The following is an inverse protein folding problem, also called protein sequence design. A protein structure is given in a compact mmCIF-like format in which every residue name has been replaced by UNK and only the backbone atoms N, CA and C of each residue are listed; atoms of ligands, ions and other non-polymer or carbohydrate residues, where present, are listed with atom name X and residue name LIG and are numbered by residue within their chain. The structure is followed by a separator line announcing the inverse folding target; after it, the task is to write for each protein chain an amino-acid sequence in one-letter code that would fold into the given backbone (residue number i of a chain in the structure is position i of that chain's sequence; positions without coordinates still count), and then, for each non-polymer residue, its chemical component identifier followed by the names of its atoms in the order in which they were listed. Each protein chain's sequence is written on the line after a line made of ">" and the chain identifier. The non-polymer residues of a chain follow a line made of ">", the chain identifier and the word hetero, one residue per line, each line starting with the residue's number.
data_IF_114051470971
#
_entry.id   IF_114051470971
#
_cell.length_a   1.000
_cell.length_b   1.000
_cell.length_c   1.000
_cell.angle_alpha   90.00
_cell.angle_beta   90.00
_cell.angle_gamma   90.00
#
_symmetry.space_group_name_H-M   'P 1'
#
loop_
_entity.id
_entity.type
_entity.pdbx_description
1 polymer ?
#
# COMPACT_ATOMS: atom_id res chain seq x y z
N UNK A 1 5.06 -22.85 -10.06
CA UNK A 1 4.14 -21.23 -9.68
C UNK A 1 5.16 -20.25 -9.68
N UNK A 2 4.84 -19.34 -11.01
CA UNK A 2 5.87 -18.44 -11.30
C UNK A 2 4.96 -16.49 -10.89
N UNK A 3 5.60 -15.99 -10.53
CA UNK A 3 4.77 -14.77 -9.90
C UNK A 3 6.36 -13.77 -9.47
N UNK A 4 6.37 -12.25 -9.62
CA UNK A 4 7.15 -11.49 -9.49
C UNK A 4 6.18 -10.45 -9.07
N UNK A 5 6.69 -9.93 -7.59
CA UNK A 5 6.47 -8.48 -7.67
C UNK A 5 7.78 -7.13 -7.57
N UNK A 6 7.57 -6.14 -7.88
CA UNK A 6 8.43 -5.44 -7.99
C UNK A 6 8.16 -4.36 -7.36
N UNK A 7 9.54 -3.02 -6.84
CA UNK A 7 9.48 -1.97 -6.51
C UNK A 7 10.25 -1.06 -6.32
N UNK A 8 10.42 -0.20 -5.06
CA UNK A 8 11.52 0.54 -5.20
C UNK A 8 11.70 0.90 -3.32
N UNK A 9 12.90 1.02 -2.80
CA UNK A 9 12.64 1.80 -0.98
C UNK A 9 11.59 2.72 -1.72
N UNK A 10 11.15 3.86 -0.31
CA UNK A 10 10.54 5.05 -0.41
C UNK A 10 11.66 5.22 0.40
N UNK A 11 11.99 6.64 0.20
CA UNK A 11 12.89 7.60 0.52
C UNK A 11 12.15 8.41 2.15
N UNK A 12 13.00 8.30 3.14
CA UNK A 12 12.23 9.21 4.61
C UNK A 12 11.63 10.74 4.04
N UNK A 13 12.49 10.95 2.88
CA UNK A 13 11.99 12.62 2.51
C UNK A 13 10.04 12.76 2.70
N UNK A 14 9.43 11.90 2.56
CA UNK A 14 8.20 12.13 2.53
C UNK A 14 7.53 11.89 0.74
N UNK A 15 8.52 12.51 -0.05
CA UNK A 15 8.15 12.80 -1.33
C UNK A 15 7.10 11.78 -2.24
N UNK A 16 7.35 10.46 -1.39
CA UNK A 16 5.89 9.34 -2.08
C UNK A 16 4.96 9.88 -1.51
N UNK A 17 4.91 10.58 -0.83
CA UNK A 17 3.14 11.10 -0.09
C UNK A 17 3.31 12.02 -0.46
N UNK A 18 3.40 12.73 -1.45
CA UNK A 18 2.99 14.75 -2.00
C UNK A 18 2.11 14.09 -2.37
N UNK A 19 1.09 15.39 -2.24
CA UNK A 19 -0.28 15.57 -2.36
C UNK A 19 -1.43 14.50 -1.87
N UNK A 20 -1.17 14.24 -0.47
CA UNK A 20 -2.01 13.47 0.10
C UNK A 20 -3.29 14.12 0.47
N UNK A 21 -4.06 13.80 0.29
CA UNK A 21 -5.63 14.39 0.67
C UNK A 21 -5.59 14.66 2.39
N UNK A 22 -5.31 15.76 2.78
CA UNK A 22 -5.34 16.45 4.09
C UNK A 22 -3.76 15.53 5.10
N UNK A 23 -4.12 15.39 6.47
CA UNK A 23 -3.10 14.64 7.23
C UNK A 23 -2.70 13.52 7.50
N UNK A 24 -1.72 13.33 6.65
CA UNK A 24 -0.77 11.88 6.62
C UNK A 24 -1.21 11.53 7.87
N UNK A 25 -1.86 9.89 8.20
CA UNK A 25 -1.59 9.16 9.79
C UNK A 25 -0.27 9.55 10.11
N UNK A 26 0.23 9.93 11.39
CA UNK A 26 1.19 10.03 11.94
C UNK A 26 2.07 8.55 12.18
N UNK A 27 1.71 7.81 12.34
CA UNK A 27 1.85 6.02 12.16
C UNK A 27 2.61 5.77 10.54
N UNK A 28 2.40 5.90 9.75
CA UNK A 28 2.62 5.95 7.88
C UNK A 28 3.97 7.13 7.68
N UNK A 29 3.90 8.29 8.60
CA UNK A 29 5.07 9.62 8.37
C UNK A 29 5.81 9.14 9.14
N UNK A 30 5.65 8.42 10.17
CA UNK A 30 6.94 7.94 11.10
C UNK A 30 7.81 6.48 10.56
N UNK A 31 6.94 5.72 10.35
CA UNK A 31 7.68 4.30 9.41
C UNK A 31 8.17 4.82 8.14
N UNK A 32 7.42 6.06 7.23
CA UNK A 32 8.11 6.02 6.45
C UNK A 32 9.71 6.70 6.49
N UNK A 33 9.69 7.76 7.42
CA UNK A 33 10.59 8.48 7.97
C UNK A 33 12.07 7.78 8.74
N UNK A 34 11.79 6.04 9.03
CA UNK A 34 12.66 5.39 9.29
C UNK A 34 13.03 4.52 8.30
N UNK A 35 12.76 4.95 7.31
CA UNK A 35 12.92 4.37 5.81
C UNK A 35 12.40 3.03 5.79
N UNK A 36 11.48 2.71 6.40
CA UNK A 36 11.09 1.25 6.38
C UNK A 36 9.61 1.02 5.80
N UNK A 37 9.77 1.41 4.56
CA UNK A 37 8.73 1.38 3.42
C UNK A 37 9.27 1.42 2.09
N UNK A 38 8.55 0.51 1.74
CA UNK A 38 8.80 0.05 -0.15
C UNK A 38 7.41 0.19 -0.77
N UNK A 39 7.76 0.76 -1.91
CA UNK A 39 6.81 0.69 -2.87
C UNK A 39 6.66 -0.03 -3.49
N UNK A 40 5.70 -0.66 -3.61
CA UNK A 40 5.47 -2.02 -4.52
C UNK A 40 4.57 -1.33 -6.22
N UNK A 41 4.92 -1.49 -7.32
CA UNK A 41 4.34 -0.90 -8.40
C UNK A 41 3.93 -1.96 -8.90
N UNK A 42 4.11 -3.32 -8.94
CA UNK A 42 3.25 -4.45 -9.84
C UNK A 42 3.90 -5.28 -9.12
N UNK A 43 2.44 -6.02 -9.30
CA UNK A 43 2.49 -7.85 -8.56
C UNK A 43 1.91 -8.46 -9.83
N UNK A 44 3.09 -9.18 -10.27
CA UNK A 44 2.38 -10.42 -11.58
C UNK A 44 2.14 -12.08 -11.14
N UNK A 45 0.74 -12.30 -11.15
CA UNK A 45 0.57 -13.74 -10.53
C UNK A 45 0.12 -13.87 -11.45
N UNK A 46 0.29 -15.16 -12.34
CA UNK A 46 -0.45 -15.97 -13.55
C UNK A 46 -1.88 -16.32 -12.31
N UNK A 47 -2.57 -15.91 -13.08
CA UNK A 47 -4.30 -16.39 -12.22
C UNK A 47 -4.12 -18.23 -12.42
N UNK A 48 -4.34 -18.58 -11.37
CA UNK A 48 -4.65 -20.10 -10.77
C UNK A 48 -5.32 -19.94 -9.64
N UNK A 49 -6.47 -21.25 -9.36
CA UNK A 49 -7.45 -21.06 -8.48
C UNK A 49 -6.49 -21.35 -7.41
N UNK A 50 -5.39 -22.06 -7.05
CA UNK A 50 -4.62 -22.37 -6.13
C UNK A 50 -3.80 -20.96 -5.58
N UNK A 51 -3.39 -19.89 -6.60
CA UNK A 51 -2.27 -19.06 -6.46
C UNK A 51 -3.07 -17.77 -5.48
N UNK A 52 -4.20 -17.91 -4.91
CA UNK A 52 -4.93 -16.83 -4.51
C UNK A 52 -4.03 -16.06 -3.19
N UNK A 53 -3.50 -16.80 -2.71
CA UNK A 53 -2.27 -16.00 -1.57
C UNK A 53 -1.49 -15.83 -2.31
N UNK A 54 -0.41 -16.36 -3.36
CA UNK A 54 0.59 -16.50 -4.22
C UNK A 54 1.15 -14.48 -3.85
N UNK A 55 0.23 -13.98 -4.31
CA UNK A 55 0.39 -12.45 -4.61
C UNK A 55 1.00 -11.93 -3.43
N UNK A 56 -0.14 -12.20 -2.01
CA UNK A 56 0.45 -11.77 -0.83
C UNK A 56 1.90 -12.35 -0.30
N UNK A 57 1.93 -13.30 -0.57
CA UNK A 57 3.51 -14.23 -0.20
C UNK A 57 4.73 -13.07 -1.10
N UNK A 58 4.64 -13.17 -2.25
CA UNK A 58 5.36 -12.33 -2.98
C UNK A 58 5.56 -11.14 -2.67
N UNK A 59 4.87 -10.44 -2.32
CA UNK A 59 4.33 -9.14 -1.31
C UNK A 59 5.84 -9.41 -0.05
N UNK A 60 5.28 -9.86 0.80
CA UNK A 60 5.88 -10.18 2.08
C UNK A 60 7.49 -10.43 1.53
N UNK A 61 7.52 -11.81 0.97
CA UNK A 61 8.67 -11.73 0.71
C UNK A 61 9.59 -10.76 0.54
N UNK A 62 9.19 -9.88 -0.31
CA UNK A 62 9.68 -8.64 -1.17
C UNK A 62 9.68 -7.47 0.09
N UNK A 63 9.16 -7.45 0.64
CA UNK A 63 9.19 -6.87 2.14
C UNK A 63 10.14 -6.88 2.78
N UNK A 64 10.10 -8.06 3.27
CA UNK A 64 11.11 -8.78 4.11
C UNK A 64 12.84 -8.90 3.87
N UNK A 65 13.17 -9.27 2.39
CA UNK A 65 14.35 -8.98 1.59
C UNK A 65 14.34 -7.66 1.61
N UNK A 66 13.79 -6.71 1.87
CA UNK A 66 14.40 -5.14 2.07
C UNK A 66 14.25 -4.69 2.90
N UNK A 67 13.41 -5.32 4.35
CA UNK A 67 14.19 -4.76 5.03
C UNK A 67 12.39 -4.13 5.66
N UNK A 68 11.82 -3.97 4.92
CA UNK A 68 10.31 -2.80 5.20
C UNK A 68 9.60 -3.41 6.15
N UNK A 69 9.02 -2.67 6.20
CA UNK A 69 7.49 -2.95 7.52
C UNK A 69 6.17 -2.47 6.86
N UNK A 70 6.77 -2.14 5.94
CA UNK A 70 5.22 -1.70 5.02
C UNK A 70 5.41 -1.42 3.67
N UNK A 71 4.50 -2.37 2.65
CA UNK A 71 4.13 -1.41 1.88
C UNK A 71 3.53 -0.66 0.88
N UNK A 72 4.11 0.33 -0.20
CA UNK A 72 2.96 0.90 0.02
C UNK A 72 2.85 1.20 -1.74
N UNK A 73 1.24 1.73 -2.48
CA UNK A 73 1.23 1.60 -3.32
C UNK A 73 0.06 2.86 -3.65
N UNK A 74 0.60 3.14 -5.24
CA UNK A 74 -0.76 4.11 -5.07
C UNK A 74 -1.11 3.26 -6.97
N UNK A 75 -2.76 3.67 -6.48
CA UNK A 75 -3.78 3.13 -7.68
C UNK A 75 -4.49 4.36 -8.36
N UNK A 76 -4.63 4.12 -9.64
CA UNK A 76 -6.09 5.48 -10.05
C UNK A 76 -6.67 4.83 -9.27
N UNK A 77 -7.97 5.88 -8.60
CA UNK A 77 -9.11 5.67 -8.34
C UNK A 77 -9.79 5.27 -9.15
N UNK A 78 -9.73 5.13 -10.73
CA UNK A 78 -11.03 5.15 -11.39
C UNK A 78 -10.75 3.30 -11.49
N UNK A 79 -9.54 2.53 -11.43
CA UNK A 79 -9.09 0.94 -11.56
C UNK A 79 -9.87 0.49 -10.22
N UNK A 80 -11.09 0.23 -10.31
CA UNK A 80 -11.98 -0.39 -9.56
C UNK A 80 -11.39 -2.01 -9.50
N UNK A 81 -10.95 -2.46 -10.64
CA UNK A 81 -10.73 -4.08 -10.53
C UNK A 81 -9.62 -4.09 -10.07
N UNK A 82 -8.36 -3.16 -9.66
CA UNK A 82 -7.07 -3.41 -9.32
C UNK A 82 -7.54 -2.92 -7.79
N UNK A 83 -8.58 -2.14 -7.27
CA UNK A 83 -8.76 -1.43 -5.74
C UNK A 83 -9.17 -2.57 -5.27
N UNK A 84 -10.22 -3.31 -6.29
CA UNK A 84 -10.91 -4.36 -5.49
C UNK A 84 -9.74 -5.72 -4.99
N UNK A 85 -9.28 -5.91 -6.23
CA UNK A 85 -7.79 -7.25 -5.80
C UNK A 85 -7.00 -6.68 -4.77
N UNK A 86 -6.26 -5.43 -4.25
CA UNK A 86 -5.54 -5.24 -3.42
C UNK A 86 -6.28 -4.99 -1.26
N UNK A 87 -7.72 -4.58 -1.99
CA UNK A 87 -8.29 -4.60 -0.76
C UNK A 87 -8.62 -6.39 -0.59
N UNK A 88 -8.93 -7.10 -1.08
CA UNK A 88 -9.41 -8.89 -1.09
C UNK A 88 -7.84 -9.07 -0.33
N UNK A 89 -6.80 -9.01 -1.13
CA UNK A 89 -5.34 -8.94 -0.41
C UNK A 89 -4.57 -8.50 0.70
N UNK A 90 -5.30 -7.85 1.24
CA UNK A 90 -4.98 -7.27 2.95
C UNK A 90 -4.51 -5.51 2.70
N UNK A 91 -4.96 -5.17 1.68
CA UNK A 91 -4.11 -3.73 1.67
C UNK A 91 -4.99 -2.89 2.36
N UNK A 92 -5.04 -1.82 2.57
CA UNK A 92 -5.24 -0.78 3.53
C UNK A 92 -5.42 0.08 3.12
N UNK A 93 -6.69 1.16 2.40
CA UNK A 93 -6.44 2.18 1.64
C UNK A 93 -6.44 3.42 2.66
N UNK A 94 -5.84 4.14 3.11
CA UNK A 94 -5.40 5.47 3.71
C UNK A 94 -5.83 7.16 3.70
N UNK A 95 -6.26 7.18 2.11
CA UNK A 95 -6.59 8.18 1.76
C UNK A 95 -6.04 8.41 0.14
N UNK A 96 -6.46 9.65 -0.35
CA UNK A 96 -6.60 9.66 -1.56
C UNK A 96 -4.90 10.85 -1.71
N UNK A 97 -4.31 10.62 -2.76
CA UNK A 97 -3.10 11.27 -3.17
C UNK A 97 -2.89 11.86 -4.47
N UNK A 98 -3.49 13.39 -4.91
CA UNK A 98 -3.17 14.09 -6.07
C UNK A 98 -1.82 14.35 -6.59
N UNK A 99 -1.52 13.92 -7.51
CA UNK A 99 0.21 13.92 -7.97
C UNK A 99 -0.27 15.94 -8.57
N UNK A 100 0.95 16.86 -8.22
CA UNK A 100 0.95 18.21 -8.69
C UNK A 100 0.69 18.02 -10.27
N UNK A 101 1.15 17.31 -11.02
CA UNK A 101 1.55 16.89 -11.91
C UNK A 101 0.38 15.93 -13.17
N UNK A 102 -0.43 15.72 -12.35
CA UNK A 102 -1.22 14.46 -12.86
C UNK A 102 -2.58 15.09 -12.47
N UNK A 103 -4.13 15.20 -13.38
CA UNK A 103 -5.10 15.35 -12.92
C UNK A 103 -5.85 14.02 -12.23
N UNK A 104 -5.09 12.54 -12.50
CA UNK A 104 -5.21 12.05 -11.92
C UNK A 104 -5.22 11.62 -10.18
N UNK A 105 -6.32 11.38 -9.53
CA UNK A 105 -6.84 10.95 -8.20
C UNK A 105 -6.22 9.58 -7.97
N UNK A 106 -5.09 9.58 -6.89
CA UNK A 106 -4.59 8.56 -6.93
C UNK A 106 -5.34 7.39 -5.02
N UNK A 107 -5.90 6.06 -5.19
CA UNK A 107 -5.82 6.20 -3.39
C UNK A 107 -4.53 5.33 -3.60
N UNK A 108 -3.83 6.09 -2.07
CA UNK A 108 -3.16 5.85 -1.14
C UNK A 108 -3.27 4.16 -0.15
N UNK A 109 -3.05 3.01 -0.90
CA UNK A 109 -2.74 1.69 -0.35
C UNK A 109 -1.58 1.96 0.06
N UNK A 110 -1.66 0.77 1.72
CA UNK A 110 -0.43 -0.05 2.13
C UNK A 110 -1.13 -1.06 3.14
N UNK A 111 0.87 -2.14 2.82
CA UNK A 111 0.15 -3.38 3.47
C UNK A 111 1.27 -3.70 4.31
N UNK A 112 0.99 -3.89 5.34
CA UNK A 112 1.54 -4.17 6.75
C UNK A 112 2.08 -5.08 6.75
N UNK A 113 3.47 -5.40 6.79
CA UNK A 113 4.73 -6.58 7.44
C UNK A 113 4.73 -6.66 8.88
N UNK A 114 3.75 -7.55 9.45
CA UNK A 114 3.95 -8.27 10.96
C UNK A 114 2.68 -7.52 11.82
N UNK A 115 1.86 -8.74 12.54
CA UNK A 115 1.12 -8.19 13.43
C UNK A 115 0.81 -6.85 14.48
N UNK A 116 2.39 -6.49 15.06
CA UNK A 116 2.20 -5.01 15.37
C UNK A 116 1.94 -3.62 14.71
N UNK A 117 2.70 -4.25 13.49
CA UNK A 117 2.39 -2.98 11.74
C UNK A 117 0.44 -3.18 11.58
N UNK A 118 0.08 -4.37 11.68
CA UNK A 118 -1.25 -4.37 11.25
C UNK A 118 -2.34 -3.71 11.95
N UNK A 119 -2.00 -4.27 13.63
CA UNK A 119 -3.39 -4.05 14.45
C UNK A 119 -3.72 -2.23 14.43
N UNK A 120 -1.61 -1.68 14.56
CA UNK A 120 -1.56 -0.28 14.47
C UNK A 120 -2.60 0.36 13.24
N UNK A 121 -2.24 -0.40 12.34
CA UNK A 121 -2.92 0.42 10.56
C UNK A 121 -4.13 -0.16 10.50
N UNK A 122 -4.61 -1.21 10.99
CA UNK A 122 -6.57 -0.86 10.68
C UNK A 122 -7.16 -0.48 11.53
N UNK A 123 -6.73 -0.37 12.56
CA UNK A 123 -7.30 0.71 13.99
C UNK A 123 -7.45 1.99 13.08
N UNK A 124 -6.36 2.68 12.20
CA UNK A 124 -6.72 3.84 10.98
C UNK A 124 -6.78 3.72 10.06
N UNK A 125 -7.33 2.50 9.78
CA UNK A 125 -8.22 2.27 8.59
C UNK A 125 -9.87 2.30 8.92
N UNK A 126 -10.39 2.03 9.67
CA UNK A 126 -11.33 2.14 10.41
C UNK A 126 -11.39 3.32 10.48
N UNK A 127 -11.02 3.95 11.30
CA UNK A 127 -11.07 5.55 11.62
C UNK A 127 -11.24 6.21 10.07
N UNK A 128 -10.12 6.06 9.15
CA UNK A 128 -10.58 6.17 7.48
C UNK A 128 -11.48 6.10 6.76
N UNK A 129 -12.52 5.29 7.09
CA UNK A 129 -13.40 4.28 6.87
C UNK A 129 -14.67 5.26 7.11
N UNK A 130 -14.55 5.40 8.61
CA UNK A 130 -16.11 6.49 9.52
C UNK A 130 -16.06 7.72 9.12
N UNK A 131 -15.01 8.45 8.00
CA UNK A 131 -14.62 9.66 7.64
C UNK A 131 -15.09 9.75 6.44
N UNK A 132 -15.14 8.83 5.62
CA UNK A 132 -15.14 8.77 4.44
C UNK A 132 -16.46 7.41 3.92
N UNK A 133 -17.83 8.28 3.95
CA UNK A 133 -18.19 7.38 3.21
C UNK A 133 -18.97 7.69 2.03
N UNK A 134 -18.29 6.65 1.09
CA UNK A 134 -18.01 6.73 -0.19
C UNK A 134 -19.07 7.42 -1.25
#
# INVERSE_FOLDING_TARGET
>A
MTGCAFGFPVLGDGRWWLGFGGVLPRTIERITRSGSVFAISDTLVRPHPQDQKLAHLLQEKLLTDHQATLGATLVDQADRPTLDSLHSSGWLDIGEVRRPTSPTTFRALVLPLGERTTERLEGLAHEARIRWPG
#
